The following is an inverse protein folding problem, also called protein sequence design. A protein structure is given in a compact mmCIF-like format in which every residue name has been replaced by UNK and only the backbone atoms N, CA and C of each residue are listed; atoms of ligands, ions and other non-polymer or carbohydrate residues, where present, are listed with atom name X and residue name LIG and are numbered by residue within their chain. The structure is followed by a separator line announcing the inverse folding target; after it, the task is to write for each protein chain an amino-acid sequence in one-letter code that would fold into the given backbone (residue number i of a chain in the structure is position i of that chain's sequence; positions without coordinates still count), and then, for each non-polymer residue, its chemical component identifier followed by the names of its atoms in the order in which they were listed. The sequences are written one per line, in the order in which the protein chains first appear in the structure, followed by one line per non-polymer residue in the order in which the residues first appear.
data_IF_000545365207
#
_entry.id   IF_000545365207
#
_cell.length_a   1.000
_cell.length_b   1.000
_cell.length_c   1.000
_cell.angle_alpha   90.00
_cell.angle_beta   90.00
_cell.angle_gamma   90.00
#
_symmetry.space_group_name_H-M   'P 1'
#
loop_
_entity.id
_entity.type
_entity.pdbx_description
1 polymer ?
#
# COMPACT_ATOMS: atom_id res chain seq x y z
N UNK A 1 -11.03 -12.95 27.11
CA UNK A 1 -10.74 -13.58 25.40
C UNK A 1 -10.74 -13.04 24.25
N UNK A 2 -11.87 -11.38 24.31
CA UNK A 2 -11.70 -10.97 23.29
C UNK A 2 -10.50 -9.39 22.63
N UNK A 3 -9.27 -9.51 23.11
CA UNK A 3 -8.72 -8.68 22.61
C UNK A 3 -8.11 -8.99 21.57
N UNK A 4 -7.64 -10.33 21.47
CA UNK A 4 -6.52 -10.97 19.99
C UNK A 4 -7.57 -11.00 18.97
N UNK A 5 -9.45 -10.72 18.90
CA UNK A 5 -10.11 -11.06 18.19
C UNK A 5 -10.42 -10.15 17.50
N UNK A 6 -10.65 -8.84 18.23
CA UNK A 6 -10.57 -7.81 17.64
C UNK A 6 -9.82 -6.93 16.88
N UNK A 7 -8.16 -7.45 17.29
CA UNK A 7 -7.26 -6.64 16.44
C UNK A 7 -6.69 -7.69 15.30
N UNK A 8 -7.49 -8.97 15.10
CA UNK A 8 -7.26 -9.75 14.44
C UNK A 8 -8.56 -9.40 13.28
N UNK A 9 -9.94 -8.87 13.14
CA UNK A 9 -10.35 -8.23 12.40
C UNK A 9 -10.29 -6.80 12.30
N UNK A 10 -9.77 -6.40 12.92
CA UNK A 10 -9.23 -4.37 12.34
C UNK A 10 -8.63 -4.94 11.46
N UNK A 11 -7.28 -5.91 11.75
CA UNK A 11 -5.95 -6.14 10.85
C UNK A 11 -6.45 -6.61 9.01
N UNK A 12 -7.69 -7.58 9.57
CA UNK A 12 -7.74 -7.97 8.53
C UNK A 12 -9.25 -6.72 7.59
N UNK A 13 -9.87 -6.04 8.35
CA UNK A 13 -10.38 -4.59 7.87
C UNK A 13 -9.06 -3.41 7.13
N UNK A 14 -8.08 -3.53 7.69
CA UNK A 14 -7.39 -2.59 7.74
C UNK A 14 -6.09 -3.40 5.91
N UNK A 15 -5.95 -4.41 6.02
CA UNK A 15 -5.47 -5.23 4.70
C UNK A 15 -6.66 -4.91 3.46
N UNK A 16 -7.68 -5.32 3.81
CA UNK A 16 -9.31 -5.39 2.63
C UNK A 16 -8.50 -4.31 1.43
N UNK A 17 -8.25 -4.63 0.15
CA UNK A 17 -8.68 -3.73 -0.52
C UNK A 17 -9.25 -2.44 -0.71
N UNK A 18 -8.86 -1.60 -1.44
CA UNK A 18 -9.22 -0.14 -1.49
C UNK A 18 -10.91 -0.27 -2.58
N UNK A 19 -10.87 -1.34 -3.51
CA UNK A 19 -11.49 -1.53 -4.88
C UNK A 19 -12.84 -2.70 -4.42
N UNK A 20 -12.61 -2.90 -3.00
CA UNK A 20 -14.29 -3.77 -2.73
C UNK A 20 -15.03 -2.99 -2.67
N UNK A 21 -16.13 -3.11 -3.20
CA UNK A 21 -17.56 -2.62 -2.75
C UNK A 21 -17.97 -3.32 -1.35
N UNK A 22 -18.20 -1.77 -0.24
CA UNK A 22 -19.06 -2.09 1.09
C UNK A 22 -20.67 -1.75 -0.01
N UNK A 23 -21.41 -3.11 0.17
CA UNK A 23 -22.86 -3.26 -0.64
C UNK A 23 -23.17 -2.35 -1.28
N UNK A 24 -22.29 -2.46 -2.72
CA UNK A 24 -22.57 -1.25 -4.51
C UNK A 24 -22.05 -0.07 -4.38
N UNK A 25 -21.04 0.32 -3.05
CA UNK A 25 -20.31 1.56 -3.01
C UNK A 25 -18.57 1.47 -3.10
N UNK A 26 -17.96 2.02 -4.22
CA UNK A 26 -16.52 2.01 -4.05
C UNK A 26 -15.84 2.63 -2.99
N UNK A 27 -15.07 2.03 -2.43
CA UNK A 27 -14.01 2.40 -1.33
C UNK A 27 -13.60 4.04 -1.79
N UNK A 28 -13.25 4.17 -2.64
CA UNK A 28 -12.21 5.23 -2.87
C UNK A 28 -13.19 6.46 -3.06
N UNK A 29 -14.49 5.81 -3.74
CA UNK A 29 -15.86 7.13 -3.36
C UNK A 29 -15.97 7.20 -1.77
N UNK A 30 -16.14 6.35 -1.07
CA UNK A 30 -16.46 6.60 0.12
C UNK A 30 -15.27 7.50 0.87
N UNK A 31 -13.97 7.28 0.71
CA UNK A 31 -13.02 7.98 1.29
C UNK A 31 -12.46 9.56 0.64
N UNK A 32 -13.09 9.76 -0.87
CA UNK A 32 -12.98 11.35 -1.54
C UNK A 32 -14.58 11.73 -0.22
N UNK A 33 -15.15 11.04 -0.50
CA UNK A 33 -16.90 12.06 0.17
C UNK A 33 -16.25 12.73 1.63
N UNK A 34 -16.19 11.25 2.52
CA UNK A 34 -15.58 11.56 3.93
C UNK A 34 -14.53 12.63 3.99
N UNK A 35 -13.52 12.51 3.15
CA UNK A 35 -12.36 13.06 3.12
C UNK A 35 -12.67 14.67 2.89
N UNK A 36 -14.05 15.16 2.27
CA UNK A 36 -14.43 16.45 2.04
C UNK A 36 -14.56 17.35 3.29
N UNK A 37 -15.02 16.62 4.98
CA UNK A 37 -15.13 17.16 6.29
C UNK A 37 -13.45 17.81 6.64
N UNK A 38 -12.53 16.49 5.58
CA UNK A 38 -11.08 17.32 5.93
C UNK A 38 -11.03 18.45 5.58
N UNK A 39 -11.80 19.20 4.59
CA UNK A 39 -11.39 20.25 3.72
C UNK A 39 -10.96 21.52 4.68
N UNK A 40 -11.74 21.80 5.55
CA UNK A 40 -12.11 23.13 6.43
C UNK A 40 -10.50 23.22 6.90
N UNK A 41 -9.51 22.06 7.02
CA UNK A 41 -8.41 22.24 7.58
C UNK A 41 -7.51 22.66 6.85
N UNK A 42 -7.25 24.29 6.35
CA UNK A 42 -6.68 24.43 5.45
C UNK A 42 -4.79 24.22 5.42
N UNK A 43 -4.47 23.91 6.90
CA UNK A 43 -3.12 23.81 7.02
C UNK A 43 -2.33 22.70 6.34
N UNK A 44 -3.22 21.22 6.43
CA UNK A 44 -3.00 20.30 5.96
C UNK A 44 -3.36 19.88 4.31
N UNK A 45 -3.72 20.75 3.84
CA UNK A 45 -4.43 20.56 2.35
C UNK A 45 -3.11 20.52 1.68
N UNK A 46 -2.04 21.33 1.44
CA UNK A 46 -0.94 21.22 0.04
C UNK A 46 0.45 20.87 1.22
N UNK A 47 1.17 20.61 0.19
CA UNK A 47 2.58 19.92 0.83
C UNK A 47 3.71 21.55 1.67
N UNK A 48 4.16 21.32 2.46
CA UNK A 48 4.28 22.75 3.00
C UNK A 48 5.60 23.05 2.00
N UNK A 49 6.03 22.46 0.67
CA UNK A 49 7.45 22.89 0.35
C UNK A 49 6.79 23.71 -0.87
N UNK A 50 5.62 23.52 -1.09
CA UNK A 50 4.65 24.27 -2.12
C UNK A 50 4.28 25.21 -1.54
N UNK A 51 3.77 25.75 -0.58
CA UNK A 51 3.28 26.91 0.41
C UNK A 51 4.70 27.93 0.88
N UNK A 52 5.34 27.08 1.35
CA UNK A 52 6.75 27.90 1.93
C UNK A 52 7.72 27.06 1.21
N UNK A 53 8.41 27.06 0.46
CA UNK A 53 9.52 26.72 -0.43
C UNK A 53 10.97 27.02 0.43
N UNK A 54 10.67 28.06 0.58
CA UNK A 54 12.07 28.93 1.91
C UNK A 54 12.22 28.04 2.97
N UNK A 55 11.38 26.86 3.62
CA UNK A 55 11.32 26.14 4.43
C UNK A 55 11.36 24.50 3.90
N UNK A 56 12.05 24.74 2.65
CA UNK A 56 12.19 23.44 2.16
C UNK A 56 13.18 22.56 2.86
N UNK A 57 14.41 23.08 2.63
CA UNK A 57 15.62 22.33 3.31
C UNK A 57 15.26 21.94 4.84
N UNK A 58 14.74 23.13 5.75
CA UNK A 58 14.70 22.42 6.57
C UNK A 58 13.53 21.51 7.30
N UNK A 59 12.42 21.80 6.72
CA UNK A 59 11.93 20.60 5.96
C UNK A 59 11.74 19.16 6.12
N UNK A 60 12.72 19.14 4.93
CA UNK A 60 12.85 17.78 4.55
C UNK A 60 14.56 17.40 5.30
N UNK A 61 14.86 18.28 6.29
CA UNK A 61 15.98 17.85 7.36
C UNK A 61 15.55 17.13 8.49
N UNK A 62 14.48 17.58 8.64
CA UNK A 62 13.06 16.82 9.83
C UNK A 62 12.34 15.65 9.67
N UNK A 63 11.43 16.03 8.33
CA UNK A 63 10.00 14.91 7.98
C UNK A 63 10.90 14.53 6.74
N UNK A 64 10.80 12.94 6.90
CA UNK A 64 11.21 12.05 6.25
C UNK A 64 10.58 11.51 5.08
N UNK A 65 8.83 11.74 5.76
CA UNK A 65 7.71 11.19 4.71
C UNK A 65 6.37 12.17 4.54
N UNK A 66 7.28 13.37 3.87
CA UNK A 66 6.27 14.66 3.77
C UNK A 66 4.72 13.83 2.83
N UNK A 67 3.52 14.39 3.52
CA UNK A 67 1.95 14.41 2.51
C UNK A 67 1.70 15.60 2.88
N UNK A 68 0.37 15.58 2.25
CA UNK A 68 -0.12 16.30 2.43
C UNK A 68 -1.83 15.84 1.85
N UNK A 69 -3.14 16.38 2.27
CA UNK A 69 -4.38 15.87 2.05
C UNK A 69 -4.47 16.06 0.42
N UNK A 70 -3.85 17.00 -0.48
CA UNK A 70 -3.94 17.24 -1.78
C UNK A 70 -3.41 16.07 -2.42
N UNK A 71 -2.12 15.58 -1.89
CA UNK A 71 -1.27 14.22 -2.36
C UNK A 71 -1.84 12.99 -2.36
N UNK A 72 -2.80 12.98 -0.98
CA UNK A 72 -3.58 11.60 -0.56
C UNK A 72 -4.59 11.95 -1.36
N UNK A 73 -5.30 12.29 -1.64
CA UNK A 73 -6.70 12.78 -2.75
C UNK A 73 -6.65 12.58 -4.31
N UNK A 74 -5.55 13.11 -4.57
CA UNK A 74 -4.80 12.68 -5.56
C UNK A 74 -4.42 11.54 -5.88
N UNK A 75 -3.70 10.92 -5.10
CA UNK A 75 -3.16 9.26 -5.33
C UNK A 75 -4.55 8.62 -4.85
N UNK A 76 -5.85 8.88 -3.95
CA UNK A 76 -7.09 8.14 -4.18
C UNK A 76 -7.77 8.80 -5.80
N UNK A 77 -7.58 9.46 -6.40
CA UNK A 77 -8.24 10.02 -7.11
C UNK A 77 -7.51 9.12 -8.59
N UNK A 78 -6.55 8.69 -8.63
CA UNK A 78 -5.93 7.96 -9.97
C UNK A 78 -6.59 6.69 -10.20
N UNK A 79 -7.16 6.53 -11.13
CA UNK A 79 -7.95 5.88 -11.80
C UNK A 79 -6.71 4.17 -12.48
N UNK A 80 -5.53 4.82 -12.57
CA UNK A 80 -4.72 3.89 -13.09
C UNK A 80 -3.49 3.69 -12.47
N UNK A 81 -3.18 4.49 -11.74
CA UNK A 81 -2.16 4.03 -10.73
C UNK A 81 -2.56 4.06 -9.34
N UNK A 82 -2.43 2.76 -9.08
CA UNK A 82 -2.92 2.23 -7.55
C UNK A 82 -2.33 2.53 -6.33
N UNK A 83 -2.13 3.74 -5.89
CA UNK A 83 -0.82 4.29 -5.04
C UNK A 83 -1.13 3.57 -3.79
N UNK A 84 -2.41 3.31 -3.09
CA UNK A 84 -3.01 2.99 -2.26
C UNK A 84 -3.47 1.36 -2.46
N UNK A 85 -3.01 0.26 -2.10
CA UNK A 85 -3.49 -0.82 -2.16
C UNK A 85 -4.02 -1.20 -1.02
N UNK A 86 -4.61 -0.83 0.06
CA UNK A 86 -4.83 -1.31 1.45
C UNK A 86 -5.55 -0.01 1.77
N UNK A 87 -6.83 -0.32 2.72
CA UNK A 87 -7.38 1.10 3.25
C UNK A 87 -6.37 1.70 4.17
N UNK A 88 -5.77 0.65 5.03
CA UNK A 88 -4.69 0.88 6.16
C UNK A 88 -3.64 1.74 5.66
N UNK A 89 -3.20 1.90 4.33
CA UNK A 89 -2.10 2.73 3.47
C UNK A 89 -2.96 4.41 3.64
N UNK A 90 -4.07 4.34 3.44
CA UNK A 90 -4.42 5.77 3.39
C UNK A 90 -4.73 6.33 4.95
N UNK A 91 -5.21 5.47 5.87
CA UNK A 91 -5.32 6.05 7.10
C UNK A 91 -3.77 6.30 8.19
N UNK A 92 -3.05 5.51 7.22
CA UNK A 92 -1.52 5.66 7.41
C UNK A 92 -0.76 7.31 6.92
N UNK A 93 -1.32 7.28 5.64
CA UNK A 93 -0.63 8.79 5.33
C UNK A 93 -1.39 9.95 5.68
N UNK A 94 -3.31 9.61 6.31
CA UNK A 94 -3.50 10.69 7.06
C UNK A 94 -3.28 10.85 8.41
N UNK A 95 -2.57 9.67 8.91
CA UNK A 95 -1.64 9.98 10.25
C UNK A 95 -0.73 10.53 9.89
N UNK A 96 -0.13 10.65 8.87
CA UNK A 96 1.45 11.04 8.60
C UNK A 96 1.06 12.76 8.37
N UNK A 97 0.69 12.92 7.93
CA UNK A 97 -0.19 14.76 7.77
C UNK A 97 0.01 15.47 9.23
N UNK A 98 -0.94 14.60 10.08
CA UNK A 98 -0.55 15.09 11.62
C UNK A 98 0.76 14.89 12.39
N UNK A 99 0.97 13.75 12.22
CA UNK A 99 2.26 13.40 13.30
C UNK A 99 3.98 14.50 12.31
N UNK A 100 3.30 14.77 11.09
CA UNK A 100 4.69 15.60 11.04
C UNK A 100 4.13 16.99 11.15
N UNK A 101 3.07 16.97 11.48
CA UNK A 101 3.03 18.51 11.34
C UNK A 101 2.83 19.03 13.79
N UNK A 102 3.26 17.68 14.37
CA UNK A 102 3.45 17.68 15.38
C UNK A 102 5.36 17.49 15.44
N UNK A 103 6.03 16.62 14.77
CA UNK A 103 7.29 16.78 14.52
C UNK A 103 8.13 18.11 14.50
N UNK A 104 7.61 18.73 13.16
CA UNK A 104 8.12 20.03 12.66
C UNK A 104 7.58 21.13 13.73
N UNK A 105 6.44 21.19 14.40
CA UNK A 105 6.05 22.27 14.90
C UNK A 105 5.99 22.64 16.62
N UNK A 106 7.08 21.42 16.88
CA UNK A 106 7.33 21.38 18.48
C UNK A 106 7.09 22.60 19.49
N UNK A 107 8.08 23.81 18.73
CA UNK A 107 7.66 24.89 19.47
C UNK A 107 6.68 25.83 18.75
N UNK A 108 5.50 25.19 18.43
CA UNK A 108 4.84 26.46 18.21
C UNK A 108 3.17 25.95 18.81
N UNK A 109 3.09 26.68 19.92
CA UNK A 109 1.71 26.14 20.70
C UNK A 109 0.45 26.71 19.19
N UNK A 110 0.41 27.63 18.70
CA UNK A 110 -0.69 27.79 17.88
C UNK A 110 -0.86 26.70 16.62
N UNK A 111 0.17 26.06 16.07
CA UNK A 111 -0.17 25.04 15.53
C UNK A 111 -0.04 23.93 15.76
N UNK A 112 0.08 23.49 17.07
CA UNK A 112 -0.05 22.46 18.25
C UNK A 112 -1.37 22.04 18.27
N UNK A 113 -2.14 23.27 18.73
CA UNK A 113 -3.65 23.39 18.98
C UNK A 113 -4.41 23.30 17.91
N UNK A 114 -4.12 23.42 16.17
CA UNK A 114 -4.79 23.25 14.65
C UNK A 114 -4.11 21.54 14.85
N UNK A 115 -3.86 21.10 14.95
CA UNK A 115 -3.52 19.89 15.21
C UNK A 115 -4.18 18.82 15.95
N UNK A 116 -4.34 18.93 16.91
CA UNK A 116 -5.51 18.37 17.92
C UNK A 116 -6.73 18.64 18.04
N UNK A 117 -7.20 19.62 17.29
CA UNK A 117 -8.20 19.22 16.79
C UNK A 117 -8.54 18.91 15.36
N UNK A 118 -7.50 18.54 14.66
CA UNK A 118 -7.54 17.97 13.22
C UNK A 118 -7.06 16.32 13.44
N UNK A 119 -6.29 16.44 14.55
CA UNK A 119 -6.24 14.84 15.05
C UNK A 119 -7.44 13.99 15.38
N UNK A 120 -8.76 14.75 16.60
CA UNK A 120 -9.28 14.44 16.59
C UNK A 120 -10.43 14.15 15.60
N UNK A 121 -10.97 15.10 14.57
CA UNK A 121 -11.22 14.79 13.28
C UNK A 121 -11.02 13.38 12.47
N UNK A 122 -9.54 13.01 12.64
CA UNK A 122 -9.47 12.05 12.14
C UNK A 122 -9.74 10.66 12.57
N UNK A 123 -10.03 10.96 14.14
CA UNK A 123 -10.69 9.66 14.74
C UNK A 123 -12.09 9.60 14.27
N UNK A 124 -12.36 10.41 14.26
CA UNK A 124 -14.17 10.53 14.04
C UNK A 124 -13.98 10.04 12.33
N UNK A 125 -13.43 10.89 11.59
CA UNK A 125 -13.16 10.00 10.33
C UNK A 125 -13.39 8.41 10.03
N UNK A 126 -11.71 7.74 10.78
CA UNK A 126 -12.12 6.48 10.86
C UNK A 126 -12.88 6.09 11.21
N UNK A 127 -13.68 6.35 12.59
CA UNK A 127 -14.61 5.74 13.48
C UNK A 127 -15.70 5.53 12.54
N UNK A 128 -16.29 6.75 11.55
CA UNK A 128 -17.17 6.51 11.01
C UNK A 128 -16.68 5.38 9.82
N UNK A 129 -15.97 5.16 9.40
CA UNK A 129 -15.69 3.88 8.20
C UNK A 129 -15.61 2.92 9.11
N UNK A 130 -15.26 2.45 10.17
CA UNK A 130 -15.42 1.23 11.02
C UNK A 130 -17.01 1.53 11.19
N UNK A 131 -17.70 1.97 11.70
CA UNK A 131 -19.25 1.73 11.75
C UNK A 131 -20.04 1.07 10.42
N UNK A 132 -19.43 1.57 9.21
CA UNK A 132 -19.79 1.50 7.88
C UNK A 132 -19.37 -0.07 7.96
N UNK A 133 -17.92 -0.33 8.01
CA UNK A 133 -17.56 -1.48 7.93
C UNK A 133 -18.29 -2.27 8.62
N UNK A 134 -18.85 -1.96 10.13
CA UNK A 134 -19.61 -3.20 11.10
C UNK A 134 -20.71 -3.19 10.76
N UNK A 135 -21.69 -2.30 9.74
CA UNK A 135 -23.34 -2.70 8.98
C UNK A 135 -23.12 -3.85 8.41
N UNK A 136 -21.83 -4.41 7.76
CA UNK A 136 -22.03 -5.25 6.74
C UNK A 136 -21.59 -6.68 7.36
N UNK A 137 -21.05 -6.58 8.55
CA UNK A 137 -20.35 -7.45 8.86
C UNK A 137 -21.02 -8.04 10.30
N UNK A 138 -21.19 -9.58 10.59
CA UNK A 138 -22.05 -9.85 11.85
C UNK A 138 -21.67 -9.78 12.79
N UNK A 139 -22.17 -9.22 14.26
CA UNK A 139 -21.46 -8.68 15.35
C UNK A 139 -20.19 -9.22 16.10
N UNK A 140 -20.61 -10.81 15.80
CA UNK A 140 -18.98 -11.48 16.25
C UNK A 140 -17.69 -11.30 16.10
N UNK A 141 -17.49 -10.38 14.45
CA UNK A 141 -16.95 -9.84 13.21
C UNK A 141 -16.03 -8.00 13.56
N UNK A 142 -17.26 -7.76 14.46
CA UNK A 142 -17.10 -6.08 14.80
C UNK A 142 -15.73 -5.74 14.95
N UNK A 143 -15.10 -4.53 14.43
CA UNK A 143 -14.27 -3.89 14.73
C UNK A 143 -14.36 -2.80 15.83
N UNK A 144 -13.72 -2.77 16.45
CA UNK A 144 -14.50 -1.60 18.13
C UNK A 144 -13.45 -0.48 17.28
N UNK A 145 -14.17 1.21 17.82
CA UNK A 145 -14.07 2.06 17.47
C UNK A 145 -12.55 2.53 18.56
N UNK A 146 -12.02 3.25 18.23
CA UNK A 146 -10.75 4.10 18.53
C UNK A 146 -11.39 5.06 19.39
N UNK A 147 -10.78 5.03 20.83
CA UNK A 147 -11.29 6.59 21.33
C UNK A 147 -10.29 7.60 21.40
N UNK A 148 -8.87 7.52 21.14
CA UNK A 148 -7.91 8.83 21.47
C UNK A 148 -7.13 8.28 20.21
N UNK A 149 -6.61 9.23 19.73
CA UNK A 149 -5.68 9.64 18.64
C UNK A 149 -4.04 8.90 18.55
N UNK A 150 -3.81 8.73 19.76
CA UNK A 150 -2.78 8.36 19.97
C UNK A 150 -2.75 6.19 20.06
N UNK A 151 -4.02 5.70 20.20
CA UNK A 151 -4.47 4.51 20.67
C UNK A 151 -4.69 4.05 18.66
N UNK A 152 -4.88 5.17 17.53
CA UNK A 152 -5.61 5.15 16.43
C UNK A 152 -4.16 5.13 15.49
N UNK A 153 -3.16 6.11 15.79
CA UNK A 153 -2.06 6.05 15.30
C UNK A 153 -1.00 5.24 15.87
N UNK A 154 -0.87 4.77 16.87
CA UNK A 154 -0.03 3.40 17.31
C UNK A 154 -0.43 2.42 16.58
N UNK A 155 -1.48 1.96 16.67
CA UNK A 155 -1.97 0.46 16.15
C UNK A 155 -1.98 0.52 14.37
N UNK A 156 -2.66 1.78 13.98
CA UNK A 156 -2.21 2.00 12.45
C UNK A 156 -0.82 1.60 12.32
N UNK A 157 0.14 2.56 12.76
CA UNK A 157 1.47 2.27 12.62
C UNK A 157 2.35 1.14 12.66
N UNK A 158 1.33 -0.07 13.77
CA UNK A 158 2.06 -0.71 13.73
C UNK A 158 2.18 -1.65 12.77
N UNK A 159 0.79 -1.74 11.75
CA UNK A 159 0.46 -2.08 10.50
C UNK A 159 0.90 -2.19 9.44
N UNK A 160 1.20 -0.55 9.25
CA UNK A 160 1.36 -0.28 7.99
C UNK A 160 2.21 1.11 8.15
N UNK A 161 3.47 0.43 8.32
CA UNK A 161 4.30 1.32 8.88
C UNK A 161 5.23 2.46 7.77
N UNK A 162 5.01 3.88 7.92
CA UNK A 162 5.91 4.55 6.68
C UNK A 162 6.92 3.85 6.03
N UNK A 163 7.12 3.94 4.94
CA UNK A 163 8.27 3.94 4.24
C UNK A 163 8.57 2.08 3.71
N UNK A 164 7.56 1.20 4.08
CA UNK A 164 7.62 -0.05 4.00
C UNK A 164 6.17 -0.16 3.65
N UNK A 165 6.49 -1.09 2.65
CA UNK A 165 5.60 -1.81 1.57
C UNK A 165 4.60 -2.95 2.61
N UNK A 166 3.80 -2.76 2.81
CA UNK A 166 2.93 -3.63 3.98
C UNK A 166 3.36 -5.29 3.81
N UNK A 167 3.61 -6.35 5.02
CA UNK A 167 4.25 -7.03 4.57
C UNK A 167 3.83 -8.32 4.19
N UNK A 168 2.49 -8.26 4.11
CA UNK A 168 1.88 -8.93 2.69
C UNK A 168 2.54 -8.94 1.19
N UNK A 169 4.00 -8.02 1.02
CA UNK A 169 4.29 -7.51 -0.35
C UNK A 169 5.76 -8.11 -0.22
N UNK A 170 5.88 -9.22 1.23
CA UNK A 170 7.40 -9.44 1.18
C UNK A 170 7.92 -10.14 0.23
N UNK A 171 9.06 -9.77 -0.62
CA UNK A 171 10.40 -10.17 -0.84
C UNK A 171 11.03 -8.26 -1.35
N UNK A 172 11.65 -7.57 -0.88
CA UNK A 172 12.41 -6.34 -1.63
C UNK A 172 13.69 -6.92 -2.34
N UNK A 173 13.56 -7.42 -3.49
CA UNK A 173 14.73 -7.19 -4.40
C UNK A 173 15.11 -5.52 -4.70
N UNK A 174 15.89 -5.00 -4.19
CA UNK A 174 16.10 -3.47 -4.28
C UNK A 174 16.00 -3.47 -5.92
N UNK A 175 14.60 -2.23 -5.87
CA UNK A 175 14.38 -2.51 -7.50
C UNK A 175 15.79 -1.31 -8.32
N UNK A 176 16.34 -2.31 -8.81
CA UNK A 176 17.37 -2.13 -9.86
C UNK A 176 16.91 -3.24 -11.23
N UNK A 177 17.71 -2.56 -12.22
CA UNK A 177 17.51 -3.58 -13.40
C UNK A 177 18.26 -5.05 -13.37
N UNK A 178 17.81 -5.95 -13.58
CA UNK A 178 18.24 -7.22 -13.59
C UNK A 178 19.45 -7.58 -13.85
N UNK A 179 20.47 -8.27 -13.60
CA UNK A 179 21.74 -8.70 -14.72
C UNK A 179 21.12 -10.01 -15.42
N UNK A 180 22.24 -9.79 -16.65
CA UNK A 180 21.85 -10.79 -17.66
C UNK A 180 21.25 -12.31 -17.17
N UNK A 181 22.25 -12.69 -16.07
CA UNK A 181 22.38 -14.25 -15.41
C UNK A 181 21.22 -14.35 -14.99
N UNK A 182 20.66 -13.56 -14.10
CA UNK A 182 18.96 -13.66 -13.66
C UNK A 182 18.13 -13.81 -14.26
N UNK A 183 17.82 -12.82 -15.67
CA UNK A 183 17.43 -13.00 -17.15
C UNK A 183 17.22 -14.43 -17.43
N UNK A 184 18.63 -15.00 -17.54
CA UNK A 184 18.73 -16.20 -18.26
C UNK A 184 18.08 -17.15 -16.92
N UNK A 185 18.59 -16.83 -15.55
CA UNK A 185 17.98 -17.99 -14.11
C UNK A 185 16.60 -17.98 -14.57
N UNK A 186 16.13 -16.89 -14.90
CA UNK A 186 14.21 -16.85 -14.50
C UNK A 186 14.05 -17.82 -15.75
N UNK A 187 14.69 -17.98 -17.35
CA UNK A 187 14.21 -18.56 -17.96
C UNK A 187 14.46 -20.20 -18.27
N UNK A 188 15.66 -20.22 -17.34
CA UNK A 188 15.64 -21.95 -16.85
C UNK A 188 14.61 -22.33 -16.57
N UNK A 189 14.16 -21.98 -15.15
CA UNK A 189 12.59 -22.11 -14.25
C UNK A 189 11.61 -22.16 -14.99
N UNK A 190 11.52 -21.30 -16.01
CA UNK A 190 10.22 -21.20 -17.25
C UNK A 190 9.97 -22.12 -18.04
N UNK A 191 11.03 -22.83 -18.87
CA UNK A 191 11.57 -23.63 -19.64
C UNK A 191 11.41 -25.16 -19.01
N UNK A 192 11.29 -25.56 -17.37
CA UNK A 192 10.86 -26.17 -16.92
C UNK A 192 9.97 -26.25 -16.25
N UNK A 193 8.84 -25.70 -16.19
CA UNK A 193 7.31 -25.78 -14.94
C UNK A 193 6.58 -26.72 -16.13
N UNK A 194 5.70 -27.26 -15.56
CA UNK A 194 4.79 -27.72 -16.51
C UNK A 194 4.15 -27.23 -17.45
N UNK A 195 2.95 -27.42 -18.45
CA UNK A 195 2.55 -26.23 -19.33
C UNK A 195 1.47 -26.08 -18.59
N UNK A 196 0.55 -26.51 -17.43
CA UNK A 196 -0.14 -25.99 -16.93
C UNK A 196 -0.04 -25.04 -15.84
N UNK A 197 1.07 -24.95 -15.47
CA UNK A 197 1.32 -24.06 -14.03
C UNK A 197 2.41 -22.86 -15.22
N UNK A 198 3.29 -23.03 -16.05
CA UNK A 198 3.26 -21.90 -17.25
C UNK A 198 2.35 -21.44 -17.85
N UNK A 199 1.51 -21.96 -18.07
CA UNK A 199 0.04 -21.22 -18.56
C UNK A 199 -0.57 -20.44 -17.59
N UNK A 200 -0.58 -21.04 -16.27
CA UNK A 200 -1.02 -19.58 -14.66
C UNK A 200 0.25 -18.83 -14.91
N UNK A 201 1.30 -19.16 -15.03
CA UNK A 201 2.70 -18.10 -14.78
C UNK A 201 2.18 -16.88 -16.24
N UNK A 202 1.93 -17.64 -16.86
CA UNK A 202 1.75 -16.87 -18.31
C UNK A 202 0.44 -15.80 -18.37
N UNK A 203 -1.01 -16.51 -17.81
CA UNK A 203 -1.71 -15.97 -18.17
C UNK A 203 -2.03 -14.56 -16.48
N UNK A 204 -1.15 -15.10 -15.48
CA UNK A 204 -0.98 -14.22 -14.60
C UNK A 204 -0.29 -13.10 -15.15
N UNK A 205 1.53 -12.83 -16.16
CA UNK A 205 1.33 -12.07 -16.69
C UNK A 205 0.44 -11.84 -17.87
N UNK A 206 -0.02 -11.87 -18.43
CA UNK A 206 -1.31 -11.18 -19.30
C UNK A 206 -2.23 -10.36 -18.84
N UNK A 207 -2.81 -10.71 -17.34
CA UNK A 207 -3.53 -10.10 -16.58
C UNK A 207 -2.86 -8.78 -16.23
N UNK A 208 -1.83 -8.69 -15.83
CA UNK A 208 -0.73 -8.19 -15.37
C UNK A 208 -0.53 -6.95 -16.74
N UNK A 209 -0.06 -7.27 -17.90
CA UNK A 209 -0.15 -6.69 -19.13
C UNK A 209 -1.28 -6.01 -19.68
N UNK A 210 -2.40 -6.76 -19.22
CA UNK A 210 -3.40 -5.73 -19.88
C UNK A 210 -3.70 -4.62 -19.05
N UNK A 211 -3.43 -4.79 -17.86
CA UNK A 211 -3.67 -3.63 -16.92
C UNK A 211 -2.60 -2.39 -17.15
N UNK A 212 -1.16 -3.03 -18.19
CA UNK A 212 -0.16 -1.80 -18.39
C UNK A 212 -0.34 -1.31 -20.02
N UNK A 213 -1.22 -1.93 -20.27
CA UNK A 213 -1.81 -1.11 -21.98
C UNK A 213 -2.40 0.16 -21.50
N UNK A 214 -2.37 0.84 -22.72
CA UNK A 214 -2.23 2.02 -23.08
C UNK A 214 -3.68 2.77 -23.66
N UNK A 215 -4.14 3.74 -23.41
CA UNK A 215 -5.29 4.12 -23.87
C UNK A 215 -6.17 3.96 -25.45
N UNK A 216 -4.90 3.66 -25.96
CA UNK A 216 -5.16 2.80 -27.60
C UNK A 216 -4.90 1.19 -27.36
N UNK A 217 -4.92 0.49 -26.26
CA UNK A 217 -5.11 -0.84 -26.27
C UNK A 217 -2.91 -0.89 -26.81
N UNK A 218 -2.34 -0.21 -26.64
CA UNK A 218 -1.54 -0.36 -26.80
C UNK A 218 -0.17 -0.79 -25.62
N UNK A 219 -0.29 -2.34 -25.61
CA UNK A 219 0.80 -2.23 -24.87
C UNK A 219 2.80 -2.18 -24.69
N UNK A 220 2.80 -0.95 -23.90
CA UNK A 220 4.18 -0.66 -23.61
C UNK A 220 4.78 -1.60 -22.68
N UNK A 221 5.01 -2.28 -23.27
CA UNK A 221 6.09 -3.13 -22.09
C UNK A 221 7.00 -2.95 -23.00
N UNK A 222 8.38 -1.49 -22.30
CA UNK A 222 9.71 -1.84 -22.45
C UNK A 222 10.22 -2.40 -21.58
N UNK A 223 10.43 -3.52 -22.08
CA UNK A 223 11.68 -4.34 -21.96
C UNK A 223 12.98 -4.06 -21.58
N UNK A 224 13.31 -2.81 -22.32
CA UNK A 224 14.73 -2.37 -22.67
C UNK A 224 15.01 -1.40 -21.49
N UNK A 225 13.93 -0.93 -21.23
CA UNK A 225 13.84 0.39 -20.27
C UNK A 225 13.10 -0.44 -18.96
N UNK A 226 13.28 -1.37 -18.23
CA UNK A 226 12.64 -2.25 -17.15
C UNK A 226 11.91 -1.38 -15.98
N UNK A 227 10.95 -1.11 -15.73
CA UNK A 227 10.17 -0.63 -14.35
C UNK A 227 11.29 -2.04 -13.38
N UNK A 228 12.26 -1.76 -13.28
CA UNK A 228 12.61 -3.26 -11.86
C UNK A 228 11.34 -3.65 -11.44
N UNK A 229 10.27 -2.94 -11.05
CA UNK A 229 9.38 -3.57 -9.88
C UNK A 229 8.62 -4.50 -10.91
N UNK A 230 8.55 -4.65 -11.83
CA UNK A 230 7.72 -5.75 -13.06
C UNK A 230 8.35 -6.83 -13.17
N UNK A 231 9.47 -6.45 -13.39
CA UNK A 231 10.43 -7.90 -13.28
C UNK A 231 10.18 -8.72 -12.01
N UNK A 232 10.89 -8.19 -11.14
CA UNK A 232 10.77 -8.90 -9.68
C UNK A 232 9.67 -9.27 -9.58
N UNK A 233 8.69 -8.73 -9.80
CA UNK A 233 6.96 -9.66 -8.98
C UNK A 233 6.98 -10.80 -10.13
N UNK A 234 7.45 -10.30 -11.20
CA UNK A 234 6.94 -11.59 -12.61
C UNK A 234 7.94 -13.17 -11.57
N UNK A 235 9.25 -12.30 -11.58
CA UNK A 235 10.33 -13.27 -11.16
C UNK A 235 10.50 -14.18 -9.36
N UNK A 236 9.30 -13.56 -8.64
CA UNK A 236 8.55 -13.88 -7.44
C UNK A 236 7.48 -14.98 -7.61
N UNK A 237 6.79 -14.70 -8.43
CA UNK A 237 5.26 -15.61 -8.61
C UNK A 237 6.02 -16.46 -9.56
N UNK A 238 7.18 -16.64 -10.63
CA UNK A 238 7.32 -18.01 -10.94
C UNK A 238 8.11 -18.36 -10.26
N UNK A 239 9.15 -18.24 -8.90
CA UNK A 239 9.60 -19.06 -7.77
C UNK A 239 8.80 -19.66 -7.10
N UNK A 240 7.62 -18.46 -7.00
CA UNK A 240 6.87 -19.77 -5.84
C UNK A 240 5.97 -20.46 -6.57
N UNK A 241 5.94 -20.61 -7.57
CA UNK A 241 5.09 -21.39 -8.60
C UNK A 241 6.01 -22.76 -8.49
N UNK A 242 7.52 -22.33 -9.04
CA UNK A 242 8.28 -23.84 -9.35
C UNK A 242 7.92 -24.36 -7.97
N UNK A 243 8.52 -23.73 -6.80
CA UNK A 243 8.59 -24.26 -5.24
C UNK A 243 7.25 -25.52 -5.32
N UNK A 244 6.18 -24.57 -5.32
CA UNK A 244 4.80 -25.71 -5.19
C UNK A 244 4.67 -26.37 -5.80
N UNK A 245 4.96 -26.70 -7.14
CA UNK A 245 5.37 -27.37 -8.07
C UNK A 245 6.48 -29.24 -7.85
N UNK A 246 7.31 -28.20 -7.17
CA UNK A 246 8.67 -29.28 -6.81
C UNK A 246 8.04 -30.03 -5.51
N UNK A 247 7.43 -28.94 -4.74
CA UNK A 247 6.97 -29.69 -3.19
C UNK A 247 5.76 -30.32 -3.39
N UNK A 248 4.94 -30.68 -4.52
CA UNK A 248 3.89 -31.26 -4.93
C UNK A 248 4.56 -33.13 -5.49
N UNK A 249 5.49 -33.05 -5.81
CA UNK A 249 6.10 -34.02 -6.75
C UNK A 249 6.37 -33.87 -7.75
N UNK A 250 5.58 -32.97 -8.66
CA UNK A 250 5.00 -32.85 -9.81
C UNK A 250 6.37 -32.53 -11.02
N UNK A 251 7.39 -31.98 -10.04
CA UNK A 251 8.74 -31.58 -10.54
C UNK A 251 9.78 -32.00 -9.69
N UNK A 252 11.09 -32.20 -10.13
CA UNK A 252 12.28 -32.67 -9.57
C UNK A 252 13.11 -31.59 -9.41
N UNK A 253 13.88 -31.31 -8.06
CA UNK A 253 14.35 -29.95 -8.06
C UNK A 253 15.76 -29.88 -8.97
N UNK A 254 15.68 -28.46 -9.26
CA UNK A 254 17.14 -28.20 -10.52
C UNK A 254 18.43 -28.19 -9.13
N UNK A 255 19.57 -28.50 -9.60
CA UNK A 255 20.91 -29.12 -8.97
C UNK A 255 20.84 -27.66 -8.43
N UNK A 256 21.53 -27.41 -6.92
CA UNK A 256 21.96 -26.08 -6.19
C UNK A 256 22.74 -25.09 -6.57
N UNK A 257 23.26 -25.52 -8.03
CA UNK A 257 24.54 -24.84 -8.99
C UNK A 257 23.38 -23.64 -9.48
N UNK A 258 22.16 -23.65 -9.40
CA UNK A 258 21.24 -22.85 -9.86
C UNK A 258 20.66 -22.00 -8.75
N UNK A 259 20.85 -22.59 -7.05
CA UNK A 259 20.28 -21.49 -5.57
C UNK A 259 21.74 -21.09 -5.18
N UNK A 260 22.80 -21.58 -5.61
CA UNK A 260 24.22 -20.72 -4.52
C UNK A 260 25.21 -20.55 -5.59
N UNK A 261 25.12 -19.52 -6.31
CA UNK A 261 26.17 -18.54 -7.01
C UNK A 261 26.25 -17.19 -7.18
N UNK A 262 26.51 -16.24 -6.26
CA UNK A 262 27.23 -15.17 -6.58
C UNK A 262 26.03 -13.93 -6.91
#
# INVERSE_FOLDING_TARGET
MDASRSETNLVSMLIREIRESMGKTNIRAIFRESMKELNRFTLFQNPVVVDYPDLKAQYESVIEFPCSLSEIKERLAGRQNSYYTHIGDVFRDLCLTASNALEFNKANEVILEQVRVYATALVEFVNEFIAKYNAHIPPSSQVKPFTAYDEMFRTIFKHFPPGRLPKCLTKRRTARVPYCDEVEQLLRVLNVLPSRALTGCISALMLELETACDENGKLVIDFAQMRPASYWWFDALVRETYDKEVKAGRMKEVPDAVRQGM
#
